data_IF_898569384353
#
_entry.id   IF_898569384353
#
_cell.length_a   1.000
_cell.length_b   1.000
_cell.length_c   1.000
_cell.angle_alpha   90.00
_cell.angle_beta   90.00
_cell.angle_gamma   90.00
#
_symmetry.space_group_name_H-M   'P 1'
#
loop_
_entity.id
_entity.type
_entity.pdbx_description
1 polymer ?
#
# COMPACT_ATOMS: atom_id res chain seq x y z
N UNK A 1 -23.07 -37.05 -32.86
CA UNK A 1 -21.71 -36.10 -33.19
C UNK A 1 -22.27 -34.23 -32.74
N UNK A 2 -22.79 -34.22 -32.05
CA UNK A 2 -23.42 -32.51 -31.41
C UNK A 2 -22.51 -32.24 -30.69
N UNK A 3 -21.67 -33.04 -30.28
CA UNK A 3 -20.47 -32.14 -28.64
C UNK A 3 -19.46 -31.68 -29.08
N UNK A 4 -18.88 -31.56 -30.49
CA UNK A 4 -18.31 -30.68 -31.24
C UNK A 4 -18.00 -29.72 -31.67
N UNK A 5 -19.86 -29.24 -31.90
CA UNK A 5 -20.03 -28.17 -32.06
C UNK A 5 -20.54 -27.12 -30.90
N UNK A 6 -20.93 -27.49 -30.13
CA UNK A 6 -21.74 -26.85 -28.83
C UNK A 6 -20.30 -26.39 -27.97
N UNK A 7 -19.06 -26.87 -27.79
CA UNK A 7 -17.75 -26.06 -28.11
C UNK A 7 -17.03 -24.94 -28.48
N UNK A 8 -18.02 -24.89 -29.91
CA UNK A 8 -17.63 -23.61 -30.94
C UNK A 8 -18.69 -22.36 -30.73
N UNK A 9 -19.74 -22.97 -30.18
CA UNK A 9 -20.94 -21.62 -29.79
C UNK A 9 -20.95 -21.02 -28.13
N UNK A 10 -20.63 -21.56 -27.34
CA UNK A 10 -20.78 -20.94 -26.25
C UNK A 10 -18.74 -20.03 -25.28
N UNK A 11 -17.89 -19.92 -26.28
CA UNK A 11 -17.11 -18.63 -25.83
C UNK A 11 -16.39 -19.21 -24.78
N UNK A 12 -16.09 -20.77 -24.20
CA UNK A 12 -15.15 -21.23 -23.86
C UNK A 12 -14.39 -22.13 -25.42
N UNK A 13 -13.67 -20.50 -26.03
CA UNK A 13 -13.24 -20.96 -27.13
C UNK A 13 -11.49 -20.76 -26.63
N UNK A 14 -10.79 -20.37 -25.55
CA UNK A 14 -9.25 -20.99 -25.91
C UNK A 14 -8.83 -21.21 -24.08
N UNK A 15 -8.54 -22.52 -23.99
CA UNK A 15 -7.48 -22.53 -23.11
C UNK A 15 -6.84 -21.52 -22.12
N UNK A 16 -6.30 -21.14 -23.09
CA UNK A 16 -5.69 -19.90 -22.54
C UNK A 16 -6.25 -18.70 -21.77
N UNK A 17 -7.83 -18.34 -22.27
CA UNK A 17 -8.59 -17.84 -21.55
C UNK A 17 -8.80 -18.49 -19.88
N UNK A 18 -8.95 -19.67 -19.81
CA UNK A 18 -9.30 -20.26 -18.65
C UNK A 18 -7.92 -20.14 -17.67
N UNK A 19 -7.38 -20.75 -18.59
CA UNK A 19 -5.58 -20.49 -17.39
C UNK A 19 -5.39 -19.08 -17.47
N UNK A 20 -6.06 -17.83 -18.16
CA UNK A 20 -5.57 -16.80 -17.25
C UNK A 20 -6.32 -16.57 -16.12
N UNK A 21 -7.31 -17.01 -16.15
CA UNK A 21 -8.57 -16.65 -14.71
C UNK A 21 -7.77 -17.55 -13.41
N UNK A 22 -7.70 -18.73 -13.99
CA UNK A 22 -7.35 -19.67 -13.00
C UNK A 22 -6.01 -19.21 -12.27
N UNK A 23 -4.91 -18.54 -13.33
CA UNK A 23 -3.50 -17.82 -12.64
C UNK A 23 -4.04 -16.12 -11.99
N UNK A 24 -4.76 -15.34 -12.29
CA UNK A 24 -5.58 -14.51 -11.71
C UNK A 24 -5.81 -14.52 -10.30
N UNK A 25 -6.54 -15.48 -10.22
CA UNK A 25 -7.44 -16.05 -8.98
C UNK A 25 -6.29 -16.64 -8.16
N UNK A 26 -5.02 -17.72 -8.27
CA UNK A 26 -3.90 -17.43 -7.68
C UNK A 26 -3.25 -16.56 -7.53
N UNK A 27 -3.33 -15.86 -8.18
CA UNK A 27 -2.17 -14.86 -7.48
C UNK A 27 -2.81 -13.51 -6.82
N UNK A 28 -4.24 -13.65 -6.77
CA UNK A 28 -4.80 -13.17 -5.55
C UNK A 28 -5.30 -13.67 -4.29
N UNK A 29 -5.11 -14.89 -4.40
CA UNK A 29 -5.11 -15.58 -3.25
C UNK A 29 -4.06 -15.78 -2.16
N UNK A 30 -2.85 -15.64 -3.40
CA UNK A 30 -1.39 -15.70 -2.63
C UNK A 30 -0.96 -13.93 -2.31
N UNK A 31 -1.59 -12.80 -2.77
CA UNK A 31 -1.68 -11.95 -2.02
C UNK A 31 -2.15 -11.53 -0.93
N UNK A 32 -3.40 -12.02 -0.65
CA UNK A 32 -4.49 -12.23 0.45
C UNK A 32 -3.73 -13.27 1.50
N UNK A 33 -3.09 -14.19 1.42
CA UNK A 33 -2.24 -14.52 2.36
C UNK A 33 -1.54 -14.38 2.60
N UNK A 34 -0.58 -13.52 2.25
CA UNK A 34 0.45 -12.86 2.37
C UNK A 34 0.55 -12.06 3.14
N UNK A 35 -0.77 -10.70 2.62
CA UNK A 35 -1.06 -10.23 4.15
C UNK A 35 -2.08 -10.54 5.10
N UNK A 36 -2.59 -11.45 5.28
CA UNK A 36 -2.79 -12.10 6.33
C UNK A 36 -1.89 -12.58 7.25
N UNK A 37 -0.78 -13.02 6.51
CA UNK A 37 0.51 -13.72 7.38
C UNK A 37 0.93 -12.20 8.30
N UNK A 38 1.21 -11.33 7.14
CA UNK A 38 2.08 -10.09 7.56
C UNK A 38 1.34 -9.70 8.82
N UNK A 39 0.11 -9.22 8.32
CA UNK A 39 -0.40 -8.64 9.84
C UNK A 39 -1.10 -9.06 10.49
N UNK A 40 -1.09 -10.40 10.93
CA UNK A 40 -1.29 -11.48 11.99
C UNK A 40 -2.98 -11.56 11.49
N UNK A 41 -3.97 -11.51 10.49
CA UNK A 41 -5.28 -11.32 10.81
C UNK A 41 -5.65 -12.92 10.32
N UNK A 42 -6.24 -13.80 11.40
CA UNK A 42 -7.08 -15.05 11.36
C UNK A 42 -8.17 -15.09 11.30
N UNK A 43 -8.97 -13.55 10.40
CA UNK A 43 -10.46 -13.60 10.08
C UNK A 43 -10.48 -13.68 8.34
N UNK A 44 -10.99 -14.08 7.54
CA UNK A 44 -11.13 -13.59 6.07
C UNK A 44 -11.33 -12.14 6.16
N UNK A 45 -10.78 -11.78 5.32
CA UNK A 45 -10.60 -10.07 4.47
C UNK A 45 -11.70 -9.62 4.05
N UNK A 46 -12.75 -8.81 4.14
CA UNK A 46 -13.92 -8.06 3.58
C UNK A 46 -13.12 -7.70 2.07
N UNK A 47 -14.55 -8.05 1.12
CA UNK A 47 -14.17 -7.01 -0.52
C UNK A 47 -13.57 -6.19 -0.77
N UNK A 48 -13.93 -5.45 0.19
CA UNK A 48 -12.94 -3.64 0.19
C UNK A 48 -10.94 -4.27 0.41
N UNK A 49 -11.02 -4.78 1.25
CA UNK A 49 -9.53 -5.01 1.79
C UNK A 49 -8.82 -5.90 0.87
N UNK A 50 -9.87 -7.24 0.39
CA UNK A 50 -9.21 -7.99 -0.62
C UNK A 50 -8.81 -7.11 -2.43
N UNK A 51 -9.86 -5.99 -2.83
CA UNK A 51 -9.71 -4.72 -3.77
C UNK A 51 -8.35 -3.87 -3.34
N UNK A 52 -8.09 -3.65 -2.50
CA UNK A 52 -6.52 -3.23 -1.74
C UNK A 52 -5.40 -3.66 -1.65
N UNK A 53 -5.66 -5.49 -1.32
CA UNK A 53 -4.66 -6.20 -1.51
C UNK A 53 -4.29 -6.22 -3.11
N UNK A 54 -4.81 -6.54 -3.59
CA UNK A 54 -5.19 -6.63 -5.21
C UNK A 54 -4.61 -5.53 -6.02
N UNK A 55 -5.08 -4.52 -5.57
CA UNK A 55 -4.56 -3.16 -5.70
C UNK A 55 -2.73 -2.97 -5.84
N UNK A 56 -2.29 -3.36 -4.21
CA UNK A 56 -0.95 -3.37 -4.25
C UNK A 56 0.10 -4.29 -4.85
N UNK A 57 -0.81 -5.24 -5.01
CA UNK A 57 0.51 -7.12 -5.51
C UNK A 57 0.42 -6.70 -6.71
N UNK A 58 -0.67 -7.10 -7.39
CA UNK A 58 -1.25 -7.34 -9.04
C UNK A 58 -1.28 -5.96 -10.04
N UNK A 59 -1.84 -4.36 -9.27
CA UNK A 59 -1.80 -3.66 -10.08
C UNK A 59 -0.49 -2.83 -10.00
N UNK A 60 0.21 -2.19 -8.65
CA UNK A 60 1.25 -1.40 -8.70
C UNK A 60 2.56 -2.72 -8.49
N UNK A 61 2.13 -3.75 -8.33
CA UNK A 61 3.46 -4.69 -8.30
C UNK A 61 3.69 -4.45 -7.44
N UNK A 62 3.83 -4.16 -6.35
CA UNK A 62 4.71 -3.67 -5.13
C UNK A 62 5.19 -4.85 -4.62
N UNK A 63 6.20 -5.30 -3.65
CA UNK A 63 6.48 -6.51 -3.32
C UNK A 63 6.08 -6.79 -1.29
N UNK A 64 6.47 -7.38 -0.92
CA UNK A 64 5.94 -7.90 0.66
C UNK A 64 6.52 -7.17 1.42
N UNK A 65 7.41 -6.85 0.91
CA UNK A 65 8.45 -5.30 2.25
C UNK A 65 7.95 -4.55 1.92
N UNK A 66 7.85 -3.71 0.94
CA UNK A 66 6.75 -2.84 0.70
C UNK A 66 5.79 -2.30 1.42
N UNK A 67 4.56 -3.39 1.15
CA UNK A 67 3.71 -3.39 2.02
C UNK A 67 3.86 -3.45 3.82
N UNK A 68 4.55 -4.39 4.15
CA UNK A 68 5.06 -4.09 5.50
C UNK A 68 5.50 -3.12 6.20
N UNK A 69 6.57 -2.40 5.31
CA UNK A 69 7.02 -1.17 5.39
C UNK A 69 5.68 -0.36 6.03
N UNK A 70 4.83 -0.14 5.34
CA UNK A 70 3.78 1.30 5.24
C UNK A 70 3.10 0.51 6.40
N UNK A 71 3.04 -0.94 6.89
CA UNK A 71 2.57 -1.55 8.15
C UNK A 71 2.83 -1.11 9.09
N UNK A 72 3.96 -0.98 9.38
CA UNK A 72 4.69 -0.78 10.33
C UNK A 72 4.72 0.44 10.67
N UNK A 73 4.86 1.62 9.49
CA UNK A 73 4.01 3.30 9.47
C UNK A 73 3.16 3.07 10.46
N UNK A 74 1.93 2.26 9.70
CA UNK A 74 0.62 2.63 10.40
C UNK A 74 0.53 2.33 11.36
N UNK A 75 1.49 1.21 12.53
CA UNK A 75 0.96 1.00 13.47
C UNK A 75 1.83 1.82 14.58
N UNK A 76 3.09 2.05 14.19
CA UNK A 76 3.92 3.30 14.98
C UNK A 76 3.18 4.43 15.21
N UNK A 77 2.44 4.80 14.29
CA UNK A 77 1.56 6.53 13.90
C UNK A 77 0.65 6.30 15.11
N UNK A 78 -0.51 5.05 14.69
CA UNK A 78 -2.06 4.81 15.15
C UNK A 78 -1.87 3.95 16.40
N UNK A 79 -1.14 3.51 16.48
CA UNK A 79 -0.76 2.37 17.62
C UNK A 79 -2.02 0.87 16.94
N UNK A 80 -2.74 1.15 16.28
CA UNK A 80 -3.44 0.00 15.55
C UNK A 80 -3.25 -0.60 13.63
N UNK A 81 -3.83 -1.43 13.90
CA UNK A 81 -3.97 -1.33 12.36
C UNK A 81 -4.95 -0.81 11.76
N UNK A 82 -5.12 -0.33 9.94
CA UNK A 82 -6.00 0.44 9.49
C UNK A 82 -5.66 0.04 8.00
N UNK A 83 -6.33 -0.40 7.52
CA UNK A 83 -6.33 -1.32 5.72
C UNK A 83 -6.22 0.45 5.08
N UNK A 84 -7.33 1.39 5.11
CA UNK A 84 -7.47 2.55 4.38
C UNK A 84 -6.11 3.40 4.56
N UNK A 85 -5.81 3.31 6.06
CA UNK A 85 -4.29 4.20 6.23
C UNK A 85 -3.19 3.78 5.58
N UNK A 86 -3.36 2.43 5.72
CA UNK A 86 -2.16 1.75 4.91
C UNK A 86 -2.23 2.16 3.20
N UNK A 87 -3.48 1.46 3.08
CA UNK A 87 -3.33 1.84 1.69
C UNK A 87 -2.97 3.60 1.07
N UNK A 88 -3.49 4.21 1.56
CA UNK A 88 -2.93 5.67 2.03
C UNK A 88 -1.71 6.05 1.64
N UNK A 89 -0.71 5.45 2.32
CA UNK A 89 0.52 5.32 2.60
C UNK A 89 1.09 4.70 1.26
N UNK A 90 0.82 3.56 0.94
CA UNK A 90 1.02 3.53 -0.34
C UNK A 90 0.78 3.76 -1.87
N UNK A 91 -0.40 4.80 -1.47
CA UNK A 91 -0.75 5.66 -2.94
C UNK A 91 -0.20 6.77 -2.63
N UNK A 92 0.53 7.54 -2.05
CA UNK A 92 1.65 8.50 -1.63
C UNK A 92 2.70 7.98 -2.46
N UNK A 93 3.33 6.70 -2.26
CA UNK A 93 3.97 6.33 -2.84
C UNK A 93 4.19 5.52 -4.49
N UNK A 94 3.67 5.12 -4.29
CA UNK A 94 2.50 5.31 -5.79
C UNK A 94 3.06 6.43 -6.79
N UNK A 95 2.49 7.27 -6.05
CA UNK A 95 2.06 8.63 -6.91
C UNK A 95 3.24 9.69 -6.93
N UNK A 96 4.13 8.96 -6.06
CA UNK A 96 5.95 9.76 -6.31
C UNK A 96 6.64 8.81 -6.82
N UNK A 97 5.81 7.87 -7.52
CA UNK A 97 7.22 6.39 -8.58
C UNK A 97 7.96 5.91 -7.36
N UNK A 98 7.63 5.59 -6.22
CA UNK A 98 8.49 5.01 -5.08
C UNK A 98 8.03 3.45 -5.22
N UNK A 99 9.07 2.92 -6.03
CA UNK A 99 8.50 1.59 -5.82
C UNK A 99 9.56 0.52 -5.06
N UNK A 100 10.11 0.57 -4.41
CA UNK A 100 11.25 -0.40 -3.97
C UNK A 100 11.36 0.35 -2.03
N UNK A 101 11.63 -0.54 -1.13
CA UNK A 101 11.79 -0.22 0.19
C UNK A 101 12.79 1.03 0.58
N UNK A 102 14.01 0.65 -0.19
CA UNK A 102 15.14 1.87 -0.20
C UNK A 102 14.32 3.16 -0.69
N UNK A 103 14.02 3.21 -1.68
CA UNK A 103 13.68 5.00 -2.11
C UNK A 103 12.25 5.38 -0.95
N UNK A 104 12.15 4.55 -0.26
CA UNK A 104 10.80 4.61 0.96
C UNK A 104 11.77 5.64 1.76
N UNK A 105 13.09 4.92 2.08
CA UNK A 105 13.84 5.62 3.24
C UNK A 105 14.45 6.92 2.77
N UNK A 106 14.29 6.74 2.36
CA UNK A 106 14.50 8.31 1.24
C UNK A 106 13.85 9.30 1.62
N UNK A 107 12.97 8.72 1.31
CA UNK A 107 11.45 10.20 1.28
C UNK A 107 11.26 10.10 3.00
N UNK A 108 11.49 9.28 3.99
CA UNK A 108 11.46 8.94 5.02
C UNK A 108 12.22 10.41 6.16
N UNK A 109 13.83 10.02 5.39
CA UNK A 109 14.91 11.10 5.77
C UNK A 109 14.23 12.58 5.40
N UNK A 110 14.00 12.78 3.88
CA UNK A 110 13.36 13.87 3.83
C UNK A 110 12.35 14.50 3.95
N UNK A 111 11.04 13.97 4.63
CA UNK A 111 10.35 13.89 5.17
C UNK A 111 10.37 14.86 6.48
N UNK A 112 11.26 14.16 7.41
CA UNK A 112 11.92 14.03 9.14
C UNK A 112 12.96 15.31 8.96
N UNK A 113 13.69 15.89 7.90
CA UNK A 113 14.45 17.18 7.33
C UNK A 113 13.11 18.30 7.48
N UNK A 114 12.39 18.34 6.65
CA UNK A 114 11.36 18.89 6.53
C UNK A 114 10.18 19.23 7.83
N UNK A 115 10.06 18.50 8.11
CA UNK A 115 9.17 18.30 9.42
C UNK A 115 10.26 19.02 10.62
N UNK A 116 11.37 18.65 10.52
CA UNK A 116 12.55 19.65 11.58
C UNK A 116 12.60 21.21 11.32
N UNK A 117 12.89 21.46 10.16
CA UNK A 117 12.69 22.46 9.68
C UNK A 117 11.58 23.98 9.52
N UNK A 118 10.27 23.62 9.41
CA UNK A 118 9.50 23.48 9.71
C UNK A 118 9.04 24.11 11.09
N UNK A 119 9.49 22.88 12.57
CA UNK A 119 9.14 23.02 13.90
C UNK A 119 9.94 24.29 14.01
N UNK A 120 11.22 25.19 13.64
CA UNK A 120 12.24 25.76 13.63
C UNK A 120 11.78 27.29 13.08
N UNK A 121 10.12 27.71 13.51
CA UNK A 121 9.53 28.82 13.90
C UNK A 121 10.36 29.54 15.04
N UNK A 122 12.02 29.73 15.38
CA UNK A 122 12.47 30.40 15.54
C UNK A 122 11.58 31.04 17.11
N UNK A 123 11.12 29.99 18.16
CA UNK A 123 11.37 30.11 19.61
C UNK A 123 12.46 31.00 19.92
N UNK A 124 13.45 31.05 19.88
CA UNK A 124 14.46 32.38 20.46
C UNK A 124 14.40 33.23 19.55
N UNK A 125 13.86 33.44 18.48
CA UNK A 125 12.68 34.85 17.54
C UNK A 125 11.53 35.14 18.88
N UNK A 126 10.51 34.31 19.17
CA UNK A 126 9.49 34.82 19.86
C UNK A 126 10.27 35.32 21.15
N UNK A 127 11.61 34.94 21.86
CA UNK A 127 11.70 35.29 22.59
C UNK A 127 12.54 37.00 22.97
N UNK A 128 13.09 36.95 21.67
CA UNK A 128 13.99 38.10 21.64
C UNK A 128 12.96 39.42 21.32
N UNK A 129 11.34 38.74 20.37
CA UNK A 129 10.42 40.02 20.41
C UNK A 129 9.73 40.42 21.73
N UNK A 130 9.30 39.41 22.25
CA UNK A 130 9.12 39.49 23.68
C UNK A 130 9.87 40.55 24.84
N UNK A 131 10.97 40.76 24.45
CA UNK A 131 11.45 41.36 25.45
C UNK A 131 11.89 43.01 24.92
N UNK A 132 11.85 42.92 23.71
CA UNK A 132 11.40 44.44 23.15
C UNK A 132 10.39 45.33 23.30
N UNK A 133 9.14 44.64 23.88
CA UNK A 133 8.18 45.27 24.19
C UNK A 133 8.29 46.11 25.53
N UNK A 134 9.32 45.65 26.49
CA UNK A 134 9.39 45.86 27.46
C UNK A 134 10.69 46.69 28.01
N UNK A 135 11.01 47.60 27.02
CA UNK A 135 11.84 49.13 27.06
C UNK A 135 10.93 50.60 27.08
#
# INVERSE_FOLDING_TARGET
KETAMNWMENGITDLASAERQISMLQAKNVAESSVKSMFGINRALTQKEKDFVNLWFNVWNFDSEMVKLAYEINVNAKGQFAFPYISKILENWHSKGIATAEQVNDENIKRQEQQSSNSSFDVNKIDELLLQDYE
#
